data_IF_486886614565
#
_entry.id   IF_486886614565
#
_cell.length_a   1.000
_cell.length_b   1.000
_cell.length_c   1.000
_cell.angle_alpha   90.00
_cell.angle_beta   90.00
_cell.angle_gamma   90.00
#
_symmetry.space_group_name_H-M   'P 1'
#
loop_
_entity.id
_entity.type
_entity.pdbx_description
1 polymer ?
#
# COMPACT_ATOMS: atom_id res chain seq x y z
N UNK A 1 -8.08 4.39 -19.80
CA UNK A 1 -9.96 4.78 -19.40
C UNK A 1 -10.18 5.65 -18.56
N UNK A 2 -11.53 5.90 -18.49
CA UNK A 2 -11.82 6.72 -17.47
C UNK A 2 -13.18 6.25 -17.47
N UNK A 3 -13.17 5.58 -15.89
CA UNK A 3 -14.82 5.11 -15.69
C UNK A 3 -15.60 5.89 -14.52
N UNK A 4 -16.48 6.53 -15.17
CA UNK A 4 -17.50 6.96 -13.74
C UNK A 4 -17.80 5.67 -12.99
N UNK A 5 -17.96 6.09 -11.69
CA UNK A 5 -18.64 5.26 -11.01
C UNK A 5 -19.66 5.58 -9.81
N UNK A 6 -19.72 4.66 -8.98
CA UNK A 6 -21.14 5.52 -7.80
C UNK A 6 -20.51 6.73 -6.91
N UNK A 7 -19.32 6.53 -6.97
CA UNK A 7 -18.53 7.06 -5.96
C UNK A 7 -17.86 8.34 -6.06
N UNK A 8 -16.86 8.16 -7.90
CA UNK A 8 -16.12 9.11 -8.12
C UNK A 8 -15.52 8.44 -9.66
N UNK A 9 -15.37 9.75 -10.67
CA UNK A 9 -14.43 8.88 -11.53
C UNK A 9 -12.84 8.55 -11.99
N UNK A 10 -12.82 7.04 -12.03
CA UNK A 10 -11.80 7.22 -11.36
C UNK A 10 -10.70 6.56 -13.05
N UNK A 11 -9.54 6.89 -13.13
CA UNK A 11 -8.58 6.49 -14.18
C UNK A 11 -8.21 5.58 -14.09
N UNK A 12 -8.48 4.19 -14.97
CA UNK A 12 -8.16 2.66 -14.73
C UNK A 12 -6.59 2.81 -16.34
N UNK A 13 -5.67 2.47 -15.93
CA UNK A 13 -4.89 2.02 -16.86
C UNK A 13 -5.54 0.28 -16.83
N UNK A 14 -5.08 -0.12 -18.65
CA UNK A 14 -5.70 -1.44 -18.99
C UNK A 14 -4.40 -1.59 -20.25
N UNK A 15 -4.81 -2.92 -20.78
CA UNK A 15 -3.86 -3.27 -21.75
C UNK A 15 -4.28 -4.68 -22.47
N UNK A 16 -4.04 -4.88 -23.45
CA UNK A 16 -4.61 -6.41 -23.96
C UNK A 16 -6.27 -6.64 -24.28
N UNK A 17 -6.15 -7.78 -23.05
CA UNK A 17 -7.60 -8.54 -24.02
C UNK A 17 -8.83 -8.03 -23.37
N UNK A 18 -9.66 -7.01 -23.58
CA UNK A 18 -10.92 -6.57 -22.95
C UNK A 18 -11.78 -7.75 -22.57
N UNK A 19 -11.51 -9.42 -23.22
CA UNK A 19 -12.41 -10.65 -22.43
C UNK A 19 -11.78 -11.35 -22.07
N UNK A 20 -11.08 -11.70 -21.52
CA UNK A 20 -9.69 -11.62 -20.54
C UNK A 20 -10.25 -11.81 -19.13
N UNK A 21 -9.72 -13.21 -18.37
CA UNK A 21 -9.63 -12.85 -16.67
C UNK A 21 -9.38 -11.51 -16.48
N UNK A 22 -10.43 -11.32 -15.62
CA UNK A 22 -10.13 -9.68 -14.76
C UNK A 22 -8.75 -9.86 -14.24
N UNK A 23 -7.68 -9.17 -13.91
CA UNK A 23 -6.52 -9.02 -12.91
C UNK A 23 -6.60 -7.41 -12.38
N UNK A 24 -7.05 -7.23 -11.59
CA UNK A 24 -6.87 -5.95 -10.65
C UNK A 24 -5.89 -5.35 -10.08
N UNK A 25 -4.81 -4.44 -10.12
CA UNK A 25 -3.38 -4.37 -9.75
C UNK A 25 -4.16 -2.90 -8.97
N UNK A 26 -3.69 -2.98 -7.59
CA UNK A 26 -3.48 -1.76 -6.54
C UNK A 26 -2.35 -1.20 -6.03
N UNK A 27 -2.55 -0.10 -6.63
CA UNK A 27 -0.96 0.99 -6.02
C UNK A 27 -0.90 0.92 -4.43
N UNK A 28 0.37 1.18 -4.69
CA UNK A 28 0.43 1.84 -2.97
C UNK A 28 0.47 3.30 -2.97
N UNK A 29 0.78 3.88 -1.81
CA UNK A 29 0.82 5.08 -1.17
C UNK A 29 2.09 5.78 -2.48
N UNK A 30 1.72 7.27 -2.44
CA UNK A 30 2.72 8.33 -3.44
C UNK A 30 3.02 7.06 -4.46
N UNK A 31 2.36 6.43 -5.05
CA UNK A 31 2.29 6.24 -6.91
C UNK A 31 1.14 6.40 -7.28
N UNK A 32 0.82 5.84 -8.55
CA UNK A 32 -0.41 5.50 -9.53
C UNK A 32 -0.27 3.89 -9.90
N UNK A 33 -1.18 3.76 -11.12
CA UNK A 33 -1.25 2.81 -11.61
C UNK A 33 -0.19 2.57 -12.84
N UNK A 34 0.79 3.58 -13.20
CA UNK A 34 1.69 3.55 -13.88
C UNK A 34 2.60 2.55 -13.22
N UNK A 35 3.00 2.20 -11.72
CA UNK A 35 3.75 1.01 -11.67
C UNK A 35 3.27 -0.46 -11.91
N UNK A 36 2.26 -0.16 -12.09
CA UNK A 36 1.94 -1.46 -12.86
C UNK A 36 2.10 -1.97 -14.40
N UNK A 37 2.60 -0.89 -15.18
CA UNK A 37 2.77 -0.35 -16.24
C UNK A 37 3.82 -2.08 -17.35
N UNK A 38 4.67 -2.37 -16.40
CA UNK A 38 5.19 -3.19 -17.01
C UNK A 38 4.80 -4.99 -16.66
N UNK A 39 4.54 -4.92 -15.23
CA UNK A 39 3.83 -5.77 -15.26
C UNK A 39 2.57 -6.41 -16.21
N UNK A 40 1.52 -5.42 -16.35
CA UNK A 40 0.39 -5.63 -17.09
C UNK A 40 0.33 -6.08 -18.35
N UNK A 41 2.08 -5.59 -18.96
CA UNK A 41 2.30 -5.49 -20.30
C UNK A 41 2.94 -7.37 -21.21
N UNK A 42 3.39 -7.74 -19.80
CA UNK A 42 3.93 -9.28 -19.47
C UNK A 42 3.05 -10.10 -19.49
N UNK A 43 1.54 -9.51 -19.17
CA UNK A 43 0.58 -11.09 -18.38
C UNK A 43 0.41 -11.49 -20.24
N UNK A 44 -0.06 -12.88 -19.71
CA UNK A 44 -0.43 -13.73 -21.20
C UNK A 44 -1.73 -13.25 -21.32
N UNK A 45 -2.20 -13.11 -22.78
CA UNK A 45 -3.60 -12.38 -23.26
C UNK A 45 -5.13 -13.10 -22.88
N UNK A 46 -4.69 -14.28 -21.83
CA UNK A 46 -6.05 -15.01 -21.16
C UNK A 46 -6.00 -13.96 -20.15
N UNK A 47 -5.23 -13.09 -19.47
CA UNK A 47 -5.78 -12.07 -18.52
C UNK A 47 -6.23 -11.03 -19.33
N UNK A 48 -6.91 -10.25 -18.38
CA UNK A 48 -7.55 -8.67 -18.46
C UNK A 48 -6.93 -7.65 -17.59
N UNK A 49 -5.67 -7.36 -17.15
CA UNK A 49 -5.27 -6.14 -16.71
C UNK A 49 -5.65 -4.96 -16.64
N UNK A 50 -6.20 -4.69 -15.40
CA UNK A 50 -6.87 -2.98 -14.69
C UNK A 50 -5.84 -2.91 -13.61
N UNK A 51 -5.44 -1.47 -14.21
CA UNK A 51 -5.10 -0.94 -12.48
C UNK A 51 -5.53 0.41 -12.40
N UNK A 52 -6.18 0.84 -11.56
CA UNK A 52 -6.97 2.04 -11.09
C UNK A 52 -5.88 2.97 -10.78
N UNK A 53 -6.10 4.28 -10.74
CA UNK A 53 -5.40 5.12 -9.87
C UNK A 53 -6.33 5.30 -8.51
N UNK A 54 -5.76 5.12 -7.52
CA UNK A 54 -6.44 5.43 -6.03
C UNK A 54 -7.36 7.36 -5.81
N UNK A 55 -8.33 6.81 -5.52
CA UNK A 55 -8.55 8.73 -5.24
C UNK A 55 -7.19 9.54 -4.41
N UNK A 56 -6.82 10.82 -5.02
CA UNK A 56 -5.75 11.49 -4.91
C UNK A 56 -4.79 11.08 -5.13
N UNK A 57 -4.52 9.93 -6.19
CA UNK A 57 -3.52 9.92 -7.39
C UNK A 57 -3.65 9.90 -8.88
N UNK A 58 -2.77 9.65 -9.32
CA UNK A 58 -2.63 9.49 -10.80
C UNK A 58 -3.98 10.76 -11.22
N UNK A 59 -4.11 10.21 -12.08
CA UNK A 59 -5.38 10.93 -13.20
C UNK A 59 -6.93 10.59 -12.54
N UNK A 60 -7.17 9.91 -11.45
CA UNK A 60 -8.58 9.62 -10.96
C UNK A 60 -8.94 11.11 -9.66
N UNK A 61 -10.03 11.12 -9.78
CA UNK A 61 -10.54 12.57 -8.66
C UNK A 61 -10.37 12.68 -7.78
N UNK A 62 -9.76 13.61 -7.28
CA UNK A 62 -8.86 13.78 -5.85
C UNK A 62 -10.36 14.28 -4.93
N UNK A 63 -10.65 13.33 -4.74
CA UNK A 63 -11.90 12.97 -2.96
C UNK A 63 -11.40 13.14 -2.47
N UNK A 64 -11.56 13.91 -0.75
CA UNK A 64 -11.15 13.53 0.36
C UNK A 64 -11.16 12.08 0.79
N UNK A 65 -10.33 12.02 1.90
CA UNK A 65 -10.62 10.71 2.46
C UNK A 65 -10.89 11.22 3.83
N UNK A 66 -12.15 10.32 4.14
CA UNK A 66 -11.93 10.02 5.48
C UNK A 66 -11.41 8.63 6.51
N UNK A 67 -10.74 9.29 7.06
CA UNK A 67 -9.81 8.69 7.51
C UNK A 67 -10.08 7.15 9.17
N UNK A 68 -11.32 8.15 9.06
CA UNK A 68 -11.89 7.42 10.51
C UNK A 68 -12.56 5.88 9.90
N UNK A 69 -12.41 5.72 8.90
CA UNK A 69 -13.04 4.08 7.99
C UNK A 69 -12.01 3.25 7.50
N UNK A 70 -10.75 3.69 8.01
CA UNK A 70 -9.34 3.45 7.39
C UNK A 70 -9.13 3.27 6.13
N UNK A 71 -8.76 2.14 5.30
CA UNK A 71 -8.71 2.10 4.04
C UNK A 71 -10.59 1.50 3.28
N UNK A 72 -11.52 1.86 3.77
CA UNK A 72 -12.58 1.97 3.40
C UNK A 72 -12.72 3.10 2.11
N UNK A 73 -12.65 4.38 2.34
CA UNK A 73 -12.86 4.88 0.88
C UNK A 73 -12.00 4.01 -0.33
N UNK A 74 -10.77 3.73 0.11
CA UNK A 74 -10.14 3.28 -1.28
C UNK A 74 -10.65 1.56 -1.93
N UNK A 75 -11.22 1.08 -0.88
CA UNK A 75 -11.93 -0.19 -0.83
C UNK A 75 -13.44 -0.32 -2.08
N UNK A 76 -14.25 0.83 -1.34
CA UNK A 76 -15.61 0.73 -1.69
C UNK A 76 -15.41 1.60 -3.16
N UNK A 77 -14.39 2.45 -3.48
CA UNK A 77 -14.11 2.46 -4.91
C UNK A 77 -13.35 1.64 -5.89
N UNK A 78 -12.70 0.55 -5.42
CA UNK A 78 -12.28 -0.22 -5.67
C UNK A 78 -13.50 -0.91 -6.19
N UNK A 79 -14.51 -1.50 -5.26
CA UNK A 79 -15.87 -2.46 -5.25
C UNK A 79 -16.57 -1.76 -6.31
N UNK A 80 -17.10 -0.21 -6.35
CA UNK A 80 -17.52 0.73 -7.38
C UNK A 80 -17.21 0.59 -8.44
N UNK A 81 -15.67 0.64 -9.10
CA UNK A 81 -15.14 0.05 -10.35
C UNK A 81 -15.21 -1.15 -10.57
N UNK A 82 -15.43 -1.76 -9.91
CA UNK A 82 -15.61 -3.39 -10.63
C UNK A 82 -17.66 -3.44 -10.95
N UNK A 83 -18.23 -2.90 -9.55
CA UNK A 83 -19.40 -3.41 -10.53
C UNK A 83 -19.89 -2.45 -11.85
N UNK A 84 -19.30 -1.00 -11.68
CA UNK A 84 -19.15 -0.45 -13.19
C UNK A 84 -18.73 -0.94 -14.20
N UNK A 85 -17.88 -2.09 -14.14
CA UNK A 85 -17.41 -2.82 -14.97
C UNK A 85 -18.11 -4.01 -15.16
N UNK A 86 -18.70 -4.75 -14.55
CA UNK A 86 -19.49 -5.77 -14.45
C UNK A 86 -18.40 -6.63 -13.94
N UNK A 87 -18.21 -6.59 -13.18
CA UNK A 87 -16.67 -8.03 -13.13
C UNK A 87 -17.18 -8.35 -11.67
N UNK A 88 -17.57 -9.21 -12.17
CA UNK A 88 -18.40 -10.23 -10.65
C UNK A 88 -17.29 -11.30 -10.19
N UNK A 89 -16.35 -11.16 -10.51
CA UNK A 89 -15.19 -11.85 -9.96
C UNK A 89 -13.89 -11.57 -10.72
N UNK A 90 -12.80 -11.73 -9.52
CA UNK A 90 -11.14 -10.98 -10.45
C UNK A 90 -10.29 -11.36 -8.88
N UNK A 91 -9.02 -11.70 -10.24
CA UNK A 91 -7.68 -11.72 -9.22
C UNK A 91 -7.13 -9.97 -8.33
N UNK A 92 -7.16 -10.24 -7.74
CA UNK A 92 -6.73 -8.63 -6.75
C UNK A 92 -5.30 -8.84 -6.57
N UNK A 93 -4.20 -7.74 -7.24
CA UNK A 93 -3.02 -8.07 -6.74
C UNK A 93 -2.72 -6.76 -6.10
N UNK A 94 -2.08 -6.70 -4.70
CA UNK A 94 -2.37 -5.09 -4.09
C UNK A 94 -0.71 -5.66 -3.45
N UNK A 95 0.01 -3.99 -3.39
CA UNK A 95 1.49 -3.58 -3.04
C UNK A 95 1.01 -1.98 -2.19
N UNK A 96 1.83 -2.60 -1.31
CA UNK A 96 1.99 -1.74 -0.24
C UNK A 96 0.48 -1.47 0.81
N UNK A 97 0.48 -0.08 0.69
CA UNK A 97 -1.09 0.24 0.87
C UNK A 97 -2.22 -0.68 0.03
N UNK A 98 -2.10 -0.69 -1.54
CA UNK A 98 -2.94 -1.48 -2.01
C UNK A 98 -3.51 -2.97 -1.52
N UNK A 99 -2.16 -2.92 -0.98
CA UNK A 99 -2.01 -4.84 -0.30
C UNK A 99 -3.38 -4.52 1.00
N UNK A 100 -3.58 -3.48 1.74
CA UNK A 100 -4.35 -3.20 2.49
C UNK A 100 -5.92 -2.85 2.34
N UNK A 101 -5.68 -2.10 0.80
CA UNK A 101 -7.30 -1.89 -0.15
C UNK A 101 -7.40 -3.53 -0.24
N UNK A 102 -6.94 -4.05 -0.90
CA UNK A 102 -7.30 -5.30 -1.67
C UNK A 102 -7.66 -6.60 -0.45
N UNK A 103 -7.36 -6.56 0.84
CA UNK A 103 -7.36 -7.45 1.97
C UNK A 103 -8.89 -6.76 2.70
N UNK A 104 -9.48 -5.29 2.50
CA UNK A 104 -10.45 -4.66 2.97
C UNK A 104 -11.67 -5.10 1.67
N UNK A 105 -10.92 -4.98 0.92
CA UNK A 105 -12.06 -5.68 -0.33
C UNK A 105 -12.30 -7.26 -0.13
N UNK A 106 -11.92 -7.88 0.11
CA UNK A 106 -11.78 -9.12 0.48
C UNK A 106 -12.61 -9.55 1.60
N UNK A 107 -12.26 -8.51 2.65
CA UNK A 107 -12.90 -9.02 3.94
C UNK A 107 -14.43 -7.85 3.95
N UNK A 108 -15.06 -7.63 2.90
CA UNK A 108 -15.93 -7.13 2.64
C UNK A 108 -17.05 -7.25 2.11
N UNK A 109 -16.22 -7.79 1.12
CA UNK A 109 -16.66 -8.94 -0.52
C UNK A 109 -16.08 -9.73 -0.99
N UNK A 110 -16.26 -11.27 -0.36
CA UNK A 110 -15.10 -12.06 -0.47
C UNK A 110 -15.69 -12.93 -1.75
N UNK A 111 -16.90 -12.72 -2.11
CA UNK A 111 -17.10 -13.62 -3.51
C UNK A 111 -16.86 -13.34 -4.40
N UNK A 112 -16.41 -11.90 -5.04
CA UNK A 112 -16.03 -11.50 -5.92
C UNK A 112 -14.43 -11.46 -6.15
N UNK A 113 -13.65 -12.17 -5.02
CA UNK A 113 -12.18 -12.32 -5.53
C UNK A 113 -11.98 -14.15 -5.73
N UNK A 114 -11.09 -13.91 -7.34
CA UNK A 114 -10.68 -15.43 -7.00
C UNK A 114 -9.73 -15.36 -6.34
N UNK A 115 -8.88 -14.85 -6.72
CA UNK A 115 -7.35 -15.01 -5.64
C UNK A 115 -6.84 -13.18 -4.89
N UNK A 116 -6.13 -13.58 -4.17
CA UNK A 116 -5.18 -12.33 -3.67
C UNK A 116 -3.86 -12.49 -3.82
N UNK A 117 -3.23 -11.54 -4.47
CA UNK A 117 -1.80 -11.59 -4.44
C UNK A 117 -1.23 -10.14 -3.64
N UNK A 118 -0.33 -9.97 -2.57
CA UNK A 118 0.13 -9.09 -1.93
C UNK A 118 1.38 -8.57 -2.19
N UNK A 119 1.62 -7.84 -2.33
CA UNK A 119 3.33 -7.54 -2.85
C UNK A 119 3.88 -6.61 -1.76
N UNK A 120 4.69 -6.67 -0.29
CA UNK A 120 5.12 -5.81 0.17
C UNK A 120 3.95 -5.15 1.09
N UNK A 121 2.63 -5.92 1.35
CA UNK A 121 1.61 -4.98 1.97
C UNK A 121 1.56 -4.54 3.44
N UNK A 122 0.78 -3.23 3.33
CA UNK A 122 0.65 -2.40 5.05
C UNK A 122 0.31 -3.52 5.94
N UNK A 123 1.17 -3.62 6.56
CA UNK A 123 0.64 -4.85 7.92
C UNK A 123 -0.94 -4.76 8.22
N UNK A 124 -1.57 -5.50 8.40
CA UNK A 124 -2.64 -5.52 8.73
C UNK A 124 -3.79 -5.33 9.67
N UNK A 125 -2.51 -4.88 10.80
CA UNK A 125 -2.90 -3.87 11.86
C UNK A 125 -2.17 -2.31 12.05
N UNK A 126 -2.58 -1.85 10.52
CA UNK A 126 -1.92 -0.19 10.02
C UNK A 126 -0.87 -0.82 10.01
N UNK A 127 -0.30 1.12 9.92
CA UNK A 127 1.20 1.30 9.80
C UNK A 127 1.84 2.61 11.18
N UNK A 128 2.71 1.51 11.64
CA UNK A 128 3.34 2.03 13.00
C UNK A 128 2.51 2.39 13.89
N UNK A 129 2.93 2.56 15.37
CA UNK A 129 2.07 2.78 16.73
C UNK A 129 1.35 1.14 17.15
N UNK A 130 1.79 0.23 17.04
CA UNK A 130 1.62 -1.28 17.54
C UNK A 130 2.71 -1.95 17.91
N UNK A 131 2.91 -2.82 18.46
CA UNK A 131 3.89 -3.80 19.10
C UNK A 131 3.00 -5.15 19.16
N UNK A 132 4.41 -6.54 19.20
CA UNK A 132 4.12 -7.78 18.85
C UNK A 132 3.48 -8.19 17.70
N UNK A 133 3.02 -9.74 17.61
CA UNK A 133 2.77 -10.49 16.61
C UNK A 133 1.09 -10.15 16.43
N UNK A 134 0.49 -9.82 17.50
CA UNK A 134 -0.94 -9.44 17.25
C UNK A 134 -1.75 -8.05 17.52
N UNK A 135 -0.76 -6.90 17.13
CA UNK A 135 -0.35 -5.79 16.85
C UNK A 135 -1.39 -4.80 17.91
N UNK A 136 -0.77 -4.85 19.08
CA UNK A 136 -1.23 -4.18 20.20
C UNK A 136 -1.18 -2.74 20.06
N UNK A 137 -1.83 -1.93 20.22
CA UNK A 137 -1.17 -0.65 20.44
C UNK A 137 -0.39 0.13 21.62
N UNK A 138 0.34 0.59 21.30
CA UNK A 138 1.99 1.08 22.07
C UNK A 138 0.94 2.38 22.55
N UNK A 139 0.51 3.04 22.10
CA UNK A 139 -0.49 4.22 23.07
C UNK A 139 -2.08 3.74 22.53
N UNK A 140 -3.21 4.50 23.42
CA UNK A 140 -4.94 4.20 22.97
C UNK A 140 -4.70 5.10 21.86
N UNK A 141 -4.20 6.25 21.88
CA UNK A 141 -4.49 6.91 20.49
C UNK A 141 -3.88 6.43 19.68
N UNK A 142 -3.27 6.13 19.50
CA UNK A 142 -2.44 5.42 18.11
C UNK A 142 -1.35 6.39 17.81
N UNK A 143 -0.63 6.83 19.14
CA UNK A 143 0.68 8.21 19.03
C UNK A 143 1.62 7.38 18.37
N UNK A 144 2.47 7.69 17.34
CA UNK A 144 3.67 7.63 16.26
C UNK A 144 3.23 6.61 15.48
N UNK A 145 1.48 6.90 14.81
CA UNK A 145 1.38 6.81 13.61
C UNK A 145 0.64 7.95 12.95
N UNK A 146 0.27 7.68 11.69
CA UNK A 146 -0.78 8.67 10.80
C UNK A 146 0.01 10.31 10.46
N UNK A 147 -0.61 11.10 10.09
CA UNK A 147 0.07 12.23 8.98
C UNK A 147 1.37 12.81 9.98
N UNK A 148 1.20 12.96 10.86
CA UNK A 148 2.32 13.88 12.07
C UNK A 148 3.57 13.10 11.77
N UNK A 149 3.83 11.72 11.35
CA UNK A 149 4.65 11.19 11.15
C UNK A 149 5.45 11.42 9.78
N UNK A 150 5.12 11.98 8.88
CA UNK A 150 5.40 12.01 7.19
C UNK A 150 6.45 13.22 7.69
N UNK A 151 7.90 13.09 7.54
CA UNK A 151 8.74 13.52 6.75
C UNK A 151 8.05 15.24 6.18
N UNK A 152 7.98 16.19 6.61
CA UNK A 152 7.13 17.66 6.18
C UNK A 152 8.42 18.35 5.44
N UNK A 153 9.97 17.85 4.88
CA UNK A 153 10.52 18.39 3.76
C UNK A 153 10.09 17.22 2.68
N UNK A 154 9.80 15.98 2.84
CA UNK A 154 9.68 15.20 1.62
C UNK A 154 7.96 15.57 1.06
N UNK A 155 6.93 15.93 1.83
CA UNK A 155 5.95 16.62 1.73
C UNK A 155 5.89 18.07 0.88
N UNK A 156 6.82 18.95 1.29
CA UNK A 156 6.96 20.22 0.78
C UNK A 156 7.69 19.73 -0.80
N UNK A 157 8.99 19.12 -0.84
CA UNK A 157 9.29 18.58 -2.33
C UNK A 157 8.34 18.07 -3.24
N UNK A 158 7.59 17.33 -2.56
CA UNK A 158 6.12 15.94 -3.29
C UNK A 158 5.53 17.03 -3.76
N UNK A 159 4.54 18.29 -3.07
CA UNK A 159 3.64 19.51 -3.50
C UNK A 159 4.40 20.70 -4.33
N UNK A 160 5.80 20.16 -4.54
CA UNK A 160 7.11 21.44 -5.08
C UNK A 160 7.14 20.91 -6.69
N UNK A 161 6.59 19.83 -6.74
CA UNK A 161 6.79 18.89 -8.13
C UNK A 161 8.66 18.79 -8.46
N UNK A 162 9.26 18.33 -6.83
CA UNK A 162 10.84 18.08 -6.63
C UNK A 162 11.20 16.90 -8.16
N UNK A 163 12.28 17.21 -8.92
CA UNK A 163 12.62 16.06 -9.51
C UNK A 163 13.89 15.93 -9.62
N UNK A 164 14.71 16.70 -8.67
CA UNK A 164 15.82 16.46 -8.51
C UNK A 164 16.45 15.57 -7.41
N UNK A 165 17.67 15.50 -7.30
CA UNK A 165 18.23 13.98 -6.49
C UNK A 165 19.29 14.70 -5.30
N UNK A 166 19.27 16.01 -5.56
CA UNK A 166 20.11 17.04 -4.35
C UNK A 166 20.29 17.06 -2.68
N UNK A 167 18.58 16.73 -2.81
CA UNK A 167 18.31 16.42 -1.50
C UNK A 167 17.75 15.42 -1.20
N UNK A 168 18.04 14.39 0.43
CA UNK A 168 17.81 13.12 0.56
C UNK A 168 16.07 12.71 0.66
N UNK A 169 15.67 13.79 1.09
CA UNK A 169 14.01 13.64 1.03
C UNK A 169 13.30 14.03 -0.48
N UNK A 170 14.22 14.67 -1.35
CA UNK A 170 13.87 14.52 -2.64
C UNK A 170 12.89 13.58 -2.89
N UNK A 171 11.57 13.04 -3.78
CA UNK A 171 10.76 12.32 -4.58
C UNK A 171 11.56 11.29 -5.04
N UNK A 172 12.87 11.61 -5.72
CA UNK A 172 14.05 11.06 -6.63
C UNK A 172 14.85 9.93 -5.57
N UNK A 173 15.89 10.72 -4.83
CA UNK A 173 15.94 10.42 -3.78
C UNK A 173 15.55 9.22 -2.65
N UNK A 174 13.99 9.43 -2.50
CA UNK A 174 13.30 8.85 -1.94
C UNK A 174 12.53 7.46 -2.35
N UNK A 175 12.88 7.32 -3.58
CA UNK A 175 12.44 6.24 -4.85
C UNK A 175 13.86 5.19 -4.69
N UNK A 176 14.95 6.13 -5.37
CA UNK A 176 16.15 4.81 -5.00
C UNK A 176 16.80 4.28 -3.56
N UNK A 177 16.23 5.20 -2.28
CA UNK A 177 16.42 5.00 -0.94
C UNK A 177 15.80 3.68 -0.71
N UNK A 178 14.02 3.82 -0.90
CA UNK A 178 13.83 3.13 -0.35
C UNK A 178 12.51 2.63 -0.72
N UNK A 179 12.16 2.81 -2.16
CA UNK A 179 11.13 1.68 -2.89
C UNK A 179 11.85 0.68 -3.44
N UNK A 180 13.15 1.04 -4.24
CA UNK A 180 14.01 -0.03 -4.55
C UNK A 180 15.42 -0.68 -3.79
N UNK A 181 15.60 -1.70 -3.39
CA UNK A 181 17.17 -2.29 -3.24
C UNK A 181 18.18 -1.63 -4.16
N UNK A 182 17.64 -1.65 -5.59
CA UNK A 182 18.68 -1.42 -6.31
C UNK A 182 18.26 -0.85 -7.99
N UNK A 183 18.77 -0.02 -8.44
CA UNK A 183 18.55 0.76 -9.87
C UNK A 183 17.68 0.13 -11.00
N UNK A 184 16.57 0.97 -11.01
CA UNK A 184 15.56 0.38 -12.00
C UNK A 184 15.54 0.97 -13.46
N UNK A 185 15.13 0.71 -14.38
CA UNK A 185 14.88 1.36 -15.70
C UNK A 185 13.24 2.14 -15.86
N UNK A 186 13.74 3.25 -16.75
CA UNK A 186 12.68 4.53 -16.93
C UNK A 186 12.11 4.69 -14.87
N UNK A 187 13.55 5.08 -13.92
CA UNK A 187 13.62 5.92 -12.86
C UNK A 187 12.31 7.15 -12.85
N UNK A 188 13.07 7.71 -14.06
CA UNK A 188 12.29 9.44 -14.27
C UNK A 188 10.53 9.19 -14.43
N UNK A 189 10.23 8.08 -14.72
CA UNK A 189 8.90 7.63 -15.42
C UNK A 189 7.86 7.33 -13.64
N UNK A 190 8.78 6.03 -12.95
CA UNK A 190 8.29 6.50 -11.83
C UNK A 190 8.15 7.96 -10.59
N UNK A 191 9.40 8.38 -10.57
CA UNK A 191 8.98 9.96 -9.69
C UNK A 191 8.05 10.91 -10.52
N UNK A 192 7.87 10.50 -11.98
CA UNK A 192 6.95 11.50 -12.37
C UNK A 192 5.33 10.94 -11.88
N UNK A 193 5.17 9.51 -11.68
CA UNK A 193 4.15 9.07 -11.14
C UNK A 193 3.66 9.56 -9.76
N UNK A 194 5.29 9.49 -8.58
CA UNK A 194 4.81 9.73 -7.40
C UNK A 194 4.69 11.48 -7.46
N UNK A 195 4.94 12.21 -8.46
CA UNK A 195 4.86 13.37 -8.32
C UNK A 195 3.27 13.55 -8.51
N UNK A 196 2.17 12.63 -8.95
CA UNK A 196 1.24 12.79 -9.36
C UNK A 196 -0.10 12.91 -7.87
N UNK A 197 0.69 12.57 -7.02
CA UNK A 197 0.26 12.56 -5.57
C UNK A 197 -0.56 13.77 -5.49
N UNK A 198 -1.97 13.73 -4.71
CA UNK A 198 -2.17 15.27 -4.29
C UNK A 198 -2.54 14.97 -2.76
N UNK A 199 -1.21 16.22 -2.73
CA UNK A 199 -0.92 17.19 -1.12
C UNK A 199 -1.68 17.73 -0.55
N UNK A 200 -2.49 17.64 1.00
CA UNK A 200 -3.00 18.18 1.34
C UNK A 200 -3.58 17.61 2.94
N UNK A 201 -4.19 17.94 3.47
CA UNK A 201 -5.18 17.70 4.52
C UNK A 201 -5.83 16.50 4.65
N UNK A 202 -6.97 16.65 3.59
CA UNK A 202 -7.58 15.54 3.05
C UNK A 202 -7.29 14.55 2.26
N UNK A 203 -6.14 14.46 1.88
CA UNK A 203 -5.34 13.69 0.83
C UNK A 203 -3.82 12.96 1.59
N UNK A 204 -2.84 13.25 1.16
CA UNK A 204 -1.36 13.26 1.25
C UNK A 204 -0.82 14.13 2.21
N UNK A 205 -0.30 14.10 3.18
CA UNK A 205 -0.41 13.03 4.36
C UNK A 205 -1.37 12.82 4.99
N UNK A 206 -1.79 13.76 4.85
CA UNK A 206 -3.65 13.77 6.14
C UNK A 206 -3.39 15.29 7.30
N UNK A 207 -4.15 15.51 7.73
CA UNK A 207 -4.21 16.09 8.91
C UNK A 207 -3.06 15.55 10.12
N UNK A 208 -2.81 17.09 10.28
CA UNK A 208 -1.45 16.11 11.79
C UNK A 208 -1.92 16.89 12.74
N UNK A 209 -1.86 15.69 13.74
CA UNK A 209 -2.53 16.13 14.91
C UNK A 209 -1.63 15.53 16.42
N UNK A 210 -1.16 16.71 17.53
CA UNK A 210 -0.58 16.43 18.38
C UNK A 210 -0.84 15.39 19.29
N UNK A 211 0.48 14.53 20.21
CA UNK A 211 -0.05 14.03 21.40
C UNK A 211 0.98 14.11 22.50
N UNK A 212 0.62 13.80 23.81
CA UNK A 212 1.50 14.22 25.03
C UNK A 212 2.66 13.83 25.14
N UNK A 213 2.28 11.78 24.92
CA UNK A 213 3.11 11.11 24.30
C UNK A 213 3.90 11.06 23.09
N UNK A 214 5.46 10.66 23.30
CA UNK A 214 6.44 10.73 22.57
C UNK A 214 6.13 9.43 21.10
N UNK A 215 5.86 9.96 19.86
CA UNK A 215 7.06 11.27 19.72
C UNK A 215 6.21 12.32 19.25
N UNK A 216 5.17 12.48 20.24
CA UNK A 216 4.24 13.71 19.62
C UNK A 216 3.32 13.75 19.05
N UNK A 217 3.23 13.19 18.34
CA UNK A 217 2.21 12.96 16.78
C UNK A 217 1.14 11.66 17.02
N UNK A 218 0.01 12.09 16.61
CA UNK A 218 -1.06 10.95 16.60
C UNK A 218 -1.96 11.05 15.34
N UNK A 219 -2.84 10.04 15.01
CA UNK A 219 -3.56 10.02 13.88
C UNK A 219 -4.76 11.46 13.85
N UNK A 220 -4.61 12.59 13.01
CA UNK A 220 -5.94 12.94 12.78
C UNK A 220 -7.45 11.59 12.10
N UNK A 221 -8.08 12.64 11.58
CA UNK A 221 -9.72 12.20 11.11
C UNK A 221 -9.55 12.35 9.48
N UNK A 222 -8.82 12.53 8.79
CA UNK A 222 -8.10 12.72 7.12
C UNK A 222 -7.43 12.44 6.43
N UNK A 223 -7.23 12.04 5.36
CA UNK A 223 -5.80 11.75 4.34
C UNK A 223 -5.09 10.52 4.88
N UNK A 224 -4.51 10.15 4.27
CA UNK A 224 -3.76 8.65 3.61
C UNK A 224 -3.29 7.65 4.60
N UNK A 225 -2.40 8.70 5.10
CA UNK A 225 -1.47 8.38 6.76
C UNK A 225 -2.49 7.87 8.10
N UNK A 226 -3.40 8.87 7.65
CA UNK A 226 -4.35 8.61 9.38
C UNK A 226 -5.32 7.02 8.80
N UNK A 227 -5.68 7.25 7.59
CA UNK A 227 -6.42 6.00 6.98
C UNK A 227 -5.26 4.51 7.33
N UNK A 228 -4.23 4.83 7.41
CA UNK A 228 -3.43 3.46 8.00
C UNK A 228 -3.28 3.38 8.81
N UNK A 229 -3.79 4.00 9.91
CA UNK A 229 -3.01 4.64 11.64
C UNK A 229 -4.19 3.16 12.18
N UNK A 230 -3.38 2.70 12.79
CA UNK A 230 -3.79 1.03 13.74
C UNK A 230 -5.01 1.57 14.28
N UNK A 231 -5.13 2.66 14.62
CA UNK A 231 -6.93 2.89 15.55
C UNK A 231 -8.00 3.24 14.52
N UNK A 232 -7.55 3.44 12.87
CA UNK A 232 -8.53 3.30 12.21
C UNK A 232 -8.22 2.41 11.00
N UNK A 233 -7.55 1.01 11.07
CA UNK A 233 -7.42 0.14 9.94
C UNK A 233 -6.70 -0.54 10.83
N UNK A 234 -7.55 -2.07 11.00
CA UNK A 234 -7.40 -3.16 11.39
C UNK A 234 -8.16 -4.96 10.82
N UNK A 235 -7.09 -5.26 10.55
CA UNK A 235 -7.56 -6.69 9.36
C UNK A 235 -7.31 -8.08 10.08
N UNK A 236 -7.69 -8.21 11.53
CA UNK A 236 -7.13 -9.39 12.27
C UNK A 236 -8.01 -10.39 12.08
N UNK A 237 -9.78 -10.07 11.49
CA UNK A 237 -10.64 -11.11 11.57
C UNK A 237 -11.08 -11.83 10.23
N UNK A 238 -9.98 -11.53 9.12
CA UNK A 238 -10.08 -11.83 7.65
C UNK A 238 -10.24 -13.70 7.56
N UNK A 239 -9.78 -14.34 8.74
CA UNK A 239 -10.03 -16.05 9.62
C UNK A 239 -11.03 -16.14 9.49
N UNK A 240 -12.40 -15.58 9.58
CA UNK A 240 -13.97 -15.40 10.10
C UNK A 240 -14.14 -15.58 8.78
N UNK A 241 -13.59 -15.51 7.82
CA UNK A 241 -14.58 -15.39 6.65
C UNK A 241 -14.64 -16.69 6.35
N UNK A 242 -16.15 -17.01 5.43
CA UNK A 242 -16.31 -18.19 5.12
C UNK A 242 -15.90 -18.90 3.59
N UNK A 243 -15.47 -17.98 2.56
CA UNK A 243 -15.27 -18.02 1.55
C UNK A 243 -13.71 -16.74 1.87
N UNK A 244 -12.70 -18.30 1.41
CA UNK A 244 -11.22 -17.94 1.60
C UNK A 244 -10.18 -17.69 0.56
N UNK A 245 -10.43 -17.25 -0.60
CA UNK A 245 -9.85 -17.34 -1.45
C UNK A 245 -8.16 -17.59 -1.47
N UNK A 246 -7.27 -18.09 -2.32
CA UNK A 246 -5.91 -18.23 -2.32
C UNK A 246 -5.26 -17.07 -1.79
N UNK A 247 -4.03 -16.66 -1.63
CA UNK A 247 -3.46 -15.72 -0.96
C UNK A 247 -1.75 -16.17 -1.82
N UNK A 248 -1.12 -15.29 -2.59
CA UNK A 248 0.12 -15.02 -2.48
C UNK A 248 0.55 -13.95 -2.05
N UNK A 249 1.79 -14.04 -1.13
CA UNK A 249 2.74 -13.37 -0.53
C UNK A 249 3.95 -12.87 -1.27
N UNK A 250 4.42 -12.47 -1.76
CA UNK A 250 5.53 -11.89 -2.62
C UNK A 250 6.16 -10.65 -1.64
N UNK A 251 7.26 -10.70 -1.77
CA UNK A 251 7.76 -9.95 -0.50
C UNK A 251 9.60 -9.51 -0.59
N UNK A 252 10.33 -7.88 -0.68
CA UNK A 252 11.96 -7.92 -0.81
C UNK A 252 12.30 -8.16 0.66
N UNK A 253 13.36 -8.89 0.75
CA UNK A 253 13.88 -9.14 1.80
C UNK A 253 14.60 -7.67 2.60
N UNK A 254 14.91 -7.02 1.48
CA UNK A 254 15.66 -5.34 2.04
C UNK A 254 14.70 -4.31 2.31
N UNK A 255 13.40 -4.93 2.11
CA UNK A 255 12.45 -3.74 2.26
C UNK A 255 12.55 -3.02 3.86
N UNK A 256 12.60 -1.58 3.15
CA UNK A 256 12.78 -0.58 4.52
C UNK A 256 11.62 0.26 4.90
N UNK A 257 10.89 0.15 3.82
CA UNK A 257 9.57 0.44 4.29
C UNK A 257 8.29 -0.61 5.25
N UNK A 258 8.35 -1.69 4.37
CA UNK A 258 7.08 -2.42 5.35
C UNK A 258 8.18 -3.63 6.25
N UNK A 259 8.63 -3.24 6.57
CA UNK A 259 9.64 -4.58 7.76
C UNK A 259 9.33 -4.32 9.24
N UNK A 260 10.05 -5.01 10.01
CA UNK A 260 9.86 -5.41 11.17
C UNK A 260 10.84 -4.38 12.00
N UNK A 261 11.75 -4.24 10.93
CA UNK A 261 12.83 -2.40 11.45
C UNK A 261 12.85 -1.17 10.45
N UNK A 262 11.12 -0.77 9.94
CA UNK A 262 11.21 0.11 9.21
C UNK A 262 11.65 1.31 9.09
N UNK A 263 12.66 2.06 8.48
CA UNK A 263 12.99 2.91 8.19
C UNK A 263 11.79 4.05 8.53
N UNK A 264 10.53 4.19 8.14
CA UNK A 264 9.76 5.09 8.52
C UNK A 264 8.92 4.68 9.59
N UNK A 265 9.08 3.44 10.77
CA UNK A 265 8.82 3.62 11.72
C UNK A 265 9.16 4.49 12.88
N UNK A 266 8.82 5.49 13.19
CA UNK A 266 9.13 6.70 14.77
C UNK A 266 9.82 5.92 15.62
N UNK A 267 9.64 4.77 16.50
CA UNK A 267 9.58 3.37 17.42
C UNK A 267 10.95 3.37 17.00
N UNK A 268 11.27 2.76 15.80
CA UNK A 268 12.67 2.19 15.52
C UNK A 268 13.54 3.38 14.75
N UNK A 269 13.45 4.53 14.60
CA UNK A 269 13.97 5.86 14.53
C UNK A 269 14.45 6.27 15.71
N UNK A 270 13.86 6.05 16.80
CA UNK A 270 14.26 6.60 18.17
C UNK A 270 14.99 5.30 19.11
N UNK A 271 14.82 4.07 18.61
CA UNK A 271 15.59 3.12 19.03
C UNK A 271 17.13 3.09 18.76
N UNK A 272 17.06 3.85 17.09
CA UNK A 272 18.41 3.79 16.56
C UNK A 272 18.94 5.21 17.19
N UNK A 273 18.06 6.41 17.74
CA UNK A 273 18.81 7.24 17.83
C UNK A 273 18.11 8.62 17.06
N UNK A 274 17.86 8.49 16.26
CA UNK A 274 17.64 8.88 15.00
C UNK A 274 15.88 10.33 15.42
N UNK A 275 15.00 9.70 16.24
CA UNK A 275 14.28 10.32 16.95
C UNK A 275 14.80 10.21 18.28
N UNK A 276 14.85 11.89 18.43
CA UNK A 276 15.69 12.29 19.93
C UNK A 276 14.32 11.83 21.05
N UNK A 277 14.58 11.50 22.56
CA UNK A 277 14.02 11.42 23.42
C UNK A 277 13.02 10.47 23.46
N UNK A 278 13.43 9.20 22.70
CA UNK A 278 12.95 8.07 23.00
C UNK A 278 12.22 7.23 24.15
N UNK A 279 11.41 7.08 24.70
CA UNK A 279 11.27 5.74 26.12
C UNK A 279 11.60 4.50 25.75
N UNK A 280 11.79 4.07 24.58
CA UNK A 280 12.23 2.80 24.21
C UNK A 280 11.09 1.98 23.77
N UNK A 281 10.04 2.84 23.26
CA UNK A 281 8.91 2.35 22.43
C UNK A 281 9.54 1.31 21.14
N UNK A 282 8.91 0.25 21.73
CA UNK A 282 8.66 -1.26 20.53
C UNK A 282 8.15 -0.47 19.19
N UNK A 283 9.39 -1.00 18.27
CA UNK A 283 9.19 -0.98 16.97
C UNK A 283 7.67 -2.08 16.27
N UNK A 284 7.39 -1.39 14.67
CA UNK A 284 6.18 -2.21 14.46
C UNK A 284 6.81 -3.71 13.94
N UNK A 285 6.61 -4.78 14.32
CA UNK A 285 6.92 -5.91 13.56
C UNK A 285 6.00 -6.23 12.42
N UNK A 286 5.86 -5.61 10.85
CA UNK A 286 4.98 -5.44 10.78
C UNK A 286 4.77 -6.87 9.74
N UNK A 287 6.36 -7.68 9.41
CA UNK A 287 6.24 -8.64 8.56
C UNK A 287 5.71 -10.06 9.26
N UNK A 288 6.14 -9.50 10.71
CA UNK A 288 5.69 -10.75 11.57
C UNK A 288 3.99 -10.70 11.85
N UNK A 289 3.71 -9.01 11.88
CA UNK A 289 2.04 -9.25 11.68
C UNK A 289 1.55 -9.93 10.74
N UNK A 290 1.97 -9.27 9.64
CA UNK A 290 1.27 -10.05 8.26
C UNK A 290 1.19 -11.43 8.30
N UNK A 291 2.61 -12.17 8.98
CA UNK A 291 2.13 -13.45 8.81
C UNK A 291 1.75 -14.06 9.68
N UNK A 292 1.51 -13.73 10.91
CA UNK A 292 0.79 -14.12 12.14
C UNK A 292 -0.89 -14.59 11.32
N UNK A 293 -1.55 -12.91 10.98
CA UNK A 293 -2.78 -13.08 10.59
C UNK A 293 -2.76 -13.98 9.00
N UNK A 294 -1.97 -13.94 7.85
CA UNK A 294 -2.07 -15.23 7.35
C UNK A 294 -1.65 -16.78 7.37
N UNK A 295 -1.04 -16.80 8.51
CA UNK A 295 -1.23 -18.23 9.09
C UNK A 295 -3.07 -18.72 9.81
N UNK A 296 -3.70 -17.48 10.53
CA UNK A 296 -4.38 -17.85 11.00
C UNK A 296 -5.62 -17.69 9.86
N UNK A 297 -5.65 -17.26 8.46
CA UNK A 297 -6.70 -17.10 7.10
C UNK A 297 -6.61 -18.35 6.72
N UNK A 298 -5.61 -19.14 6.71
CA UNK A 298 -5.40 -20.40 6.14
C UNK A 298 -4.08 -20.73 5.19
N UNK A 299 -4.70 -21.45 4.22
CA UNK A 299 -3.43 -21.61 3.19
C UNK A 299 -2.64 -20.58 2.46
N UNK A 300 -1.62 -19.98 2.79
CA UNK A 300 -1.00 -19.15 1.93
C UNK A 300 0.39 -20.00 1.34
N UNK A 301 1.03 -18.61 0.27
CA UNK A 301 2.19 -19.18 -0.32
C UNK A 301 2.73 -17.74 -0.03
N UNK A 302 4.47 -17.94 0.42
CA UNK A 302 5.23 -16.47 0.79
C UNK A 302 6.19 -16.76 -0.51
N UNK A 303 6.39 -15.87 -1.05
CA UNK A 303 7.88 -15.67 -1.67
C UNK A 303 8.95 -14.81 -1.44
N UNK A 304 9.60 -15.10 -1.13
CA UNK A 304 10.76 -13.74 -0.42
C UNK A 304 11.85 -13.98 -1.31
N UNK A 305 11.96 -12.62 -2.15
CA UNK A 305 13.04 -12.36 -2.55
C UNK A 305 14.19 -11.59 -1.84
N UNK A 306 15.43 -12.10 -2.08
CA UNK A 306 16.89 -11.54 -1.36
C UNK A 306 17.06 -10.58 -2.62
N UNK A 307 17.61 -9.15 -1.66
CA UNK A 307 18.46 -8.10 -1.91
C UNK A 307 17.74 -7.69 -2.93
N UNK A 308 15.86 -7.42 -2.52
CA UNK A 308 14.98 -6.70 -3.03
C UNK A 308 14.26 -5.80 -2.13
N UNK A 309 13.97 -4.87 -2.07
CA UNK A 309 13.52 -3.54 -2.05
C UNK A 309 11.83 -3.72 -1.62
N UNK A 310 11.56 -2.77 -1.97
CA UNK A 310 9.68 -2.62 -1.49
C UNK A 310 9.21 -2.65 -2.96
N UNK A 311 9.73 -2.79 -3.79
CA UNK A 311 9.13 -3.04 -5.53
C UNK A 311 9.61 -4.16 -6.30
N UNK A 312 9.12 -5.54 -5.84
CA UNK A 312 9.44 -6.91 -6.12
C UNK A 312 9.31 -6.83 -7.51
N UNK A 313 8.06 -6.47 -7.85
CA UNK A 313 7.60 -5.97 -9.18
C UNK A 313 8.24 -4.79 -10.09
N UNK A 314 9.37 -4.61 -9.97
CA UNK A 314 9.98 -3.79 -10.30
C UNK A 314 11.39 -3.92 -10.50
N UNK A 315 11.90 -4.63 -9.52
CA UNK A 315 13.28 -5.27 -8.69
C UNK A 315 13.66 -6.78 -10.04
N UNK A 316 12.69 -7.35 -9.62
CA UNK A 316 12.79 -8.57 -10.25
C UNK A 316 11.72 -8.80 -10.76
N UNK A 317 11.42 -8.38 -12.19
CA UNK A 317 10.38 -8.65 -12.70
C UNK A 317 9.63 -10.32 -13.41
N UNK A 318 10.96 -10.85 -13.85
CA UNK A 318 10.51 -11.90 -14.17
C UNK A 318 10.29 -13.00 -13.25
N UNK A 319 10.77 -13.24 -11.91
CA UNK A 319 10.52 -14.01 -10.95
C UNK A 319 9.10 -14.07 -10.23
N UNK A 320 8.33 -12.35 -10.60
CA UNK A 320 7.73 -12.14 -9.62
C UNK A 320 6.73 -12.26 -10.85
N UNK A 321 6.88 -12.11 -12.20
CA UNK A 321 5.64 -12.77 -13.24
C UNK A 321 5.75 -14.38 -12.97
N UNK A 322 6.42 -14.80 -12.93
CA UNK A 322 6.99 -16.76 -12.53
C UNK A 322 5.44 -16.81 -11.38
N UNK A 323 5.68 -15.87 -10.52
CA UNK A 323 5.42 -16.57 -9.19
C UNK A 323 3.68 -15.98 -9.36
N UNK A 324 3.36 -14.64 -9.88
CA UNK A 324 2.03 -14.65 -10.07
C UNK A 324 1.63 -15.23 -11.07
N UNK A 325 2.01 -15.33 -11.82
CA UNK A 325 1.59 -16.40 -13.26
C UNK A 325 1.15 -17.93 -12.41
N UNK A 326 1.66 -18.70 -12.17
CA UNK A 326 1.68 -20.05 -11.17
C UNK A 326 0.48 -19.63 -10.47
N UNK A 327 0.31 -18.20 -9.52
CA UNK A 327 -0.76 -18.27 -8.44
C UNK A 327 -2.54 -17.91 -9.55
N UNK A 328 -2.31 -17.22 -10.48
CA UNK A 328 -3.50 -16.49 -11.00
C UNK A 328 -4.04 -18.15 -11.72
N UNK A 329 -3.57 -19.28 -12.15
CA UNK A 329 -3.33 -20.41 -12.92
C UNK A 329 -4.06 -21.32 -11.85
N UNK A 330 -4.37 -20.98 -11.09
CA UNK A 330 -5.21 -22.13 -9.71
C UNK A 330 -6.11 -21.72 -9.92
#
# INVERSE_FOLDING_TARGET
MRVTTSRLVQNVLTTGNDQGEPVVFVHGNVSSAAFWRDTMATLPERYRPLAPDLRGFGQTDPEPVDATRGLRDYSDDLLALLDALGLERVHLVGWSMGGGVVLQALRDRPSVVASVTLVNPVSPYGYSGTEGAEGRLTHQDGTGSGAGAANPDFVARLQGGDRGDEAPTSPRSVFRSSYVAKPVADEDFYVESMLTTRVGPAHYPGDAVSSDAWPGVRPGVSGVLNALAPTHFRLDDLHELEVKPPILWIRGADDVIVSDTSLFDLAHLGALGVVPGSPGTAAQPMVTQTRAVLERYGPYTEVVLPECGHSPHLEYPAEFQQALQAHLSR
#
